data_IF_140491436115
#
_entry.id   IF_140491436115
#
_cell.length_a   1.000
_cell.length_b   1.000
_cell.length_c   1.000
_cell.angle_alpha   90.00
_cell.angle_beta   90.00
_cell.angle_gamma   90.00
#
_symmetry.space_group_name_H-M   'P 1'
#
loop_
_entity.id
_entity.type
_entity.pdbx_description
1 polymer ?
#
# COMPACT_ATOMS: atom_id res chain seq x y z
N UNK A 1 4.63 5.08 26.23
CA UNK A 1 2.99 4.89 25.54
C UNK A 1 3.20 4.03 24.16
N UNK A 2 1.93 3.30 23.78
CA UNK A 2 1.66 2.33 22.71
C UNK A 2 0.68 3.27 22.00
N UNK A 3 1.17 3.35 20.35
CA UNK A 3 -0.11 3.98 19.63
C UNK A 3 -0.86 3.16 19.11
N UNK A 4 -0.60 2.01 18.73
CA UNK A 4 -1.29 1.19 18.17
C UNK A 4 -0.54 -0.35 17.23
N UNK A 5 -1.07 -1.23 16.79
CA UNK A 5 -0.58 -2.23 16.01
C UNK A 5 -1.20 -2.58 15.01
N UNK A 6 -0.33 -3.02 14.13
CA UNK A 6 -0.41 -2.72 12.54
C UNK A 6 0.31 -3.15 11.55
N UNK A 7 0.52 -3.39 10.37
CA UNK A 7 1.30 -3.67 9.30
C UNK A 7 1.15 -2.11 7.99
N UNK A 8 1.73 -3.31 7.18
CA UNK A 8 2.53 -2.24 5.77
C UNK A 8 1.46 -2.95 4.65
N UNK A 9 1.41 -1.65 3.90
CA UNK A 9 0.05 -1.86 2.56
C UNK A 9 1.31 -1.26 1.59
N UNK A 10 2.26 -2.28 1.21
CA UNK A 10 3.47 -2.27 0.04
C UNK A 10 2.49 -2.94 -1.39
N UNK A 11 3.13 -2.55 -2.35
CA UNK A 11 2.67 -3.05 -4.00
C UNK A 11 2.22 -4.45 -3.83
N UNK A 12 3.69 -5.12 -3.34
CA UNK A 12 3.51 -6.48 -3.35
C UNK A 12 2.26 -7.02 -2.40
N UNK A 13 1.33 -6.34 -0.90
CA UNK A 13 0.47 -6.70 -0.71
C UNK A 13 -0.45 -6.37 -1.52
N UNK A 14 -1.06 -5.51 -2.18
CA UNK A 14 -2.00 -5.04 -3.00
C UNK A 14 -2.06 -5.48 -4.41
N UNK A 15 -0.88 -6.24 -4.79
CA UNK A 15 -0.38 -7.64 -5.68
C UNK A 15 -1.23 -8.77 -5.57
N UNK A 16 -0.85 -9.47 -4.39
CA UNK A 16 -0.83 -9.99 -3.89
C UNK A 16 -2.71 -10.46 -3.55
N UNK A 17 -2.99 -9.13 -2.45
CA UNK A 17 -4.62 -9.26 -2.79
C UNK A 17 -5.68 -9.39 -3.25
N UNK A 18 -5.21 -8.61 -4.52
CA UNK A 18 -5.79 -8.29 -5.80
C UNK A 18 -5.78 -9.93 -6.73
N UNK A 19 -4.95 -10.46 -6.56
CA UNK A 19 -4.95 -12.20 -7.40
C UNK A 19 -5.98 -13.43 -6.37
N UNK A 20 -6.37 -12.61 -5.28
CA UNK A 20 -7.29 -14.00 -4.48
C UNK A 20 -8.81 -13.50 -5.01
N UNK A 21 -9.64 -14.28 -4.94
CA UNK A 21 -11.14 -13.80 -5.22
C UNK A 21 -11.93 -13.16 -4.13
N UNK A 22 -13.32 -12.15 -4.41
CA UNK A 22 -13.46 -11.40 -3.54
C UNK A 22 -13.74 -11.46 -2.07
N UNK A 23 -14.17 -12.61 -2.26
CA UNK A 23 -14.82 -13.55 -1.02
C UNK A 23 -13.41 -14.25 0.11
N UNK A 24 -12.24 -14.32 -0.39
CA UNK A 24 -11.10 -14.94 0.20
C UNK A 24 -9.98 -12.99 0.67
N UNK A 25 -11.03 -12.00 -0.42
CA UNK A 25 -9.97 -10.58 0.00
C UNK A 25 -10.53 -10.13 1.42
N UNK A 26 -11.85 -10.25 1.45
CA UNK A 26 -12.87 -9.82 2.12
C UNK A 26 -12.31 -10.70 3.48
N UNK A 27 -12.08 -11.77 3.65
CA UNK A 27 -12.21 -13.00 4.56
C UNK A 27 -10.66 -12.44 5.39
N UNK A 28 -9.47 -11.98 4.87
CA UNK A 28 -8.22 -11.37 4.81
C UNK A 28 -8.30 -10.12 5.64
N UNK A 29 -9.00 -9.59 5.00
CA UNK A 29 -9.35 -8.10 5.41
C UNK A 29 -9.98 -7.79 6.95
N UNK A 30 -11.00 -8.79 7.19
CA UNK A 30 -11.37 -8.97 8.10
C UNK A 30 -10.73 -9.68 9.26
N UNK A 31 -10.13 -11.06 9.21
CA UNK A 31 -8.84 -11.58 9.91
C UNK A 31 -8.35 -10.08 10.42
N UNK A 32 -7.75 -9.17 9.47
CA UNK A 32 -7.21 -8.37 10.46
C UNK A 32 -7.19 -6.90 10.90
N UNK A 33 -8.59 -6.78 10.22
CA UNK A 33 -8.98 -4.90 10.63
C UNK A 33 -10.29 -5.19 11.44
N UNK A 34 -11.37 -6.20 11.22
CA UNK A 34 -12.42 -6.29 11.47
C UNK A 34 -12.64 -6.76 13.08
N UNK A 35 -13.54 -6.05 13.88
CA UNK A 35 -13.69 -6.59 15.56
C UNK A 35 -13.73 -7.79 15.59
N UNK A 36 -14.15 -8.83 14.72
CA UNK A 36 -13.99 -10.38 14.93
C UNK A 36 -12.76 -10.66 14.66
N UNK A 37 -11.90 -10.05 14.08
CA UNK A 37 -10.45 -10.38 13.81
C UNK A 37 -9.53 -9.84 14.55
N UNK A 38 -7.95 -9.38 14.52
CA UNK A 38 -7.22 -9.28 15.48
C UNK A 38 -7.53 -7.87 15.78
N UNK A 39 -8.35 -6.68 14.81
CA UNK A 39 -8.51 -5.40 15.06
C UNK A 39 -6.77 -4.51 14.91
N UNK A 40 -6.45 -4.71 14.39
CA UNK A 40 -5.37 -3.69 13.16
C UNK A 40 -5.94 -1.83 13.36
N UNK A 41 -5.24 -1.57 14.15
CA UNK A 41 -5.58 -0.10 13.84
C UNK A 41 -4.41 0.95 13.57
N UNK A 42 -3.40 0.52 13.14
CA UNK A 42 -1.76 0.90 12.57
C UNK A 42 -2.06 0.58 11.18
N UNK A 43 -1.62 1.40 10.40
CA UNK A 43 -1.05 1.05 8.49
C UNK A 43 0.34 2.10 8.95
N UNK A 44 1.08 1.35 7.93
CA UNK A 44 2.21 2.39 6.82
C UNK A 44 1.86 2.13 5.46
N UNK A 45 1.89 3.18 4.57
CA UNK A 45 2.13 3.29 3.58
C UNK A 45 3.09 4.09 2.95
N UNK A 46 3.74 2.83 2.22
CA UNK A 46 5.12 3.30 1.11
C UNK A 46 5.32 4.88 0.31
N UNK A 47 5.78 6.11 0.66
CA UNK A 47 5.60 6.68 -0.36
C UNK A 47 6.62 6.49 -1.87
N UNK A 48 6.09 6.02 -2.69
CA UNK A 48 6.61 5.10 -4.05
C UNK A 48 6.48 4.21 -4.44
N UNK A 49 7.66 3.55 -4.91
CA UNK A 49 8.79 2.08 -4.64
C UNK A 49 9.28 1.90 -3.38
N UNK A 50 9.43 0.66 -3.07
CA UNK A 50 10.41 0.07 -2.36
C UNK A 50 10.62 -1.67 -2.34
N UNK A 51 11.50 -1.81 -2.21
CA UNK A 51 12.05 -3.60 -2.04
C UNK A 51 10.72 -4.18 -2.56
N UNK A 52 9.96 -3.91 -1.64
CA UNK A 52 8.61 -4.65 -2.07
C UNK A 52 7.46 -4.52 -3.19
N UNK A 53 7.97 -3.71 -3.72
CA UNK A 53 7.59 -3.28 -5.23
C UNK A 53 8.01 -3.81 -6.40
N UNK A 54 6.92 -4.13 -7.60
CA UNK A 54 7.75 -4.95 -8.95
C UNK A 54 8.53 -4.09 -9.70
N UNK A 55 9.13 -2.97 -9.21
CA UNK A 55 10.15 -1.79 -10.29
C UNK A 55 9.83 -0.60 -9.19
N UNK A 56 11.68 -0.28 -9.48
CA UNK A 56 11.43 1.05 -9.02
C UNK A 56 10.93 2.31 -9.66
N UNK A 57 10.80 3.19 -8.84
CA UNK A 57 9.70 4.09 -9.09
C UNK A 57 9.63 5.34 -7.93
N UNK A 58 9.57 6.15 -8.38
CA UNK A 58 8.80 7.88 -7.28
C UNK A 58 8.17 8.60 -8.13
N UNK A 59 7.88 9.27 -7.72
CA UNK A 59 6.06 10.51 -7.75
C UNK A 59 6.51 11.69 -8.89
N UNK A 60 8.14 11.85 -8.88
CA UNK A 60 8.53 12.72 -9.65
C UNK A 60 10.44 12.13 -10.56
N UNK A 61 10.25 11.50 -10.57
CA UNK A 61 11.09 11.02 -11.19
C UNK A 61 11.98 12.03 -13.17
N UNK A 62 11.14 12.64 -13.20
CA UNK A 62 11.14 13.67 -14.67
C UNK A 62 12.71 14.52 -13.34
N UNK A 63 14.06 14.43 -14.45
CA UNK A 63 14.96 15.28 -14.02
C UNK A 63 14.63 16.72 -14.21
N UNK A 64 15.30 17.13 -13.18
CA UNK A 64 15.33 18.86 -13.37
C UNK A 64 14.06 19.47 -12.65
N UNK A 65 12.90 18.60 -12.30
CA UNK A 65 11.84 19.26 -11.89
C UNK A 65 11.77 19.54 -10.46
N UNK A 66 12.80 20.70 -10.03
CA UNK A 66 12.23 21.08 -8.87
C UNK A 66 11.03 21.72 -8.33
N UNK A 67 10.38 22.42 -9.33
CA UNK A 67 9.54 22.86 -9.07
C UNK A 67 7.93 21.88 -8.82
N UNK A 68 8.43 20.51 -9.07
CA UNK A 68 7.10 19.27 -9.50
C UNK A 68 6.09 19.66 -9.94
N UNK A 69 5.99 20.23 -11.09
CA UNK A 69 5.47 20.32 -12.12
C UNK A 69 4.70 18.70 -12.45
N UNK A 70 5.54 18.33 -12.93
CA UNK A 70 4.72 16.63 -13.13
C UNK A 70 5.14 15.18 -11.74
N UNK A 71 4.86 15.96 -10.79
CA UNK A 71 4.74 15.32 -9.68
C UNK A 71 3.28 14.50 -10.08
N UNK A 72 3.40 12.92 -10.11
CA UNK A 72 1.92 12.45 -9.94
C UNK A 72 2.76 11.19 -9.39
N UNK A 73 1.19 10.15 -8.73
CA UNK A 73 0.93 9.08 -8.33
C UNK A 73 1.22 8.44 -9.30
N UNK A 74 2.17 6.99 -9.34
CA UNK A 74 1.79 6.26 -9.54
C UNK A 74 0.92 5.12 -10.15
N UNK A 75 0.57 4.21 -11.21
CA UNK A 75 -0.39 3.58 -11.19
C UNK A 75 -0.83 2.34 -9.82
N UNK A 76 0.82 2.18 -9.45
CA UNK A 76 0.51 1.27 -8.71
C UNK A 76 -0.42 2.02 -6.71
N UNK A 77 -0.02 2.89 -6.96
CA UNK A 77 -1.08 3.70 -5.83
C UNK A 77 -2.40 3.61 -5.87
N UNK A 78 -3.10 4.35 -7.26
CA UNK A 78 -4.40 3.61 -7.33
C UNK A 78 -4.91 2.58 -7.76
N UNK A 79 -4.20 1.12 -7.87
CA UNK A 79 -4.67 0.04 -8.22
C UNK A 79 -4.29 -1.02 -7.17
N UNK A 80 -3.37 -0.49 -6.40
CA UNK A 80 -2.52 -1.75 -5.21
C UNK A 80 -2.60 -0.82 -3.71
N UNK A 81 -2.62 0.43 -3.94
CA UNK A 81 -2.88 1.09 -2.52
C UNK A 81 -4.06 1.69 -2.31
#
# INVERSE_FOLDING_TARGET
SIIGFGGAFTDAVGINLRSLSEDTQRNLLASYFARNGIEYNLARVPIASTDFSAREYSYADTANDFEMKKFALAEEDYKYK
#
